data_IF_088546961122
#
_entry.id   IF_088546961122
#
_cell.length_a   1.000
_cell.length_b   1.000
_cell.length_c   1.000
_cell.angle_alpha   90.00
_cell.angle_beta   90.00
_cell.angle_gamma   90.00
#
_symmetry.space_group_name_H-M   'P 1'
#
loop_
_entity.id
_entity.type
_entity.pdbx_description
1 polymer ?
#
# COMPACT_ATOMS: atom_id res chain seq x y z
N UNK A 1 -40.44 -14.81 55.20
CA UNK A 1 -39.78 -14.51 54.08
C UNK A 1 -38.22 -14.72 54.47
N UNK A 2 -37.79 -15.85 53.08
CA UNK A 2 -36.39 -16.28 53.52
C UNK A 2 -36.75 -17.29 52.38
N UNK A 3 -35.54 -17.77 51.32
CA UNK A 3 -34.45 -17.71 51.90
C UNK A 3 -33.40 -17.50 49.89
N UNK A 4 -32.01 -17.83 50.87
CA UNK A 4 -31.18 -17.70 49.99
C UNK A 4 -31.32 -18.89 48.34
N UNK A 5 -30.60 -18.75 47.30
CA UNK A 5 -30.05 -19.89 46.79
C UNK A 5 -28.68 -19.33 45.43
N UNK A 6 -28.27 -20.62 45.12
CA UNK A 6 -26.52 -19.87 44.26
C UNK A 6 -27.03 -20.58 42.86
N UNK A 7 -25.97 -20.01 42.33
CA UNK A 7 -25.56 -20.60 40.93
C UNK A 7 -26.46 -20.55 39.98
N UNK A 8 -26.35 -20.31 38.39
CA UNK A 8 -25.13 -20.70 37.36
C UNK A 8 -24.55 -19.85 35.98
N UNK A 9 -23.66 -19.63 36.04
CA UNK A 9 -23.34 -19.41 34.36
C UNK A 9 -24.12 -19.81 33.11
N UNK A 10 -24.25 -18.95 32.11
CA UNK A 10 -24.10 -20.21 30.47
C UNK A 10 -23.86 -18.65 29.69
N UNK A 11 -23.15 -18.54 29.30
CA UNK A 11 -22.60 -18.14 27.68
C UNK A 11 -22.94 -18.30 26.46
N UNK A 12 -23.09 -17.43 25.42
CA UNK A 12 -23.20 -17.38 24.30
C UNK A 12 -22.75 -16.30 23.59
N UNK A 13 -21.74 -15.78 22.78
CA UNK A 13 -21.22 -15.91 21.84
C UNK A 13 -22.11 -15.42 20.28
N UNK A 14 -21.12 -14.85 19.99
CA UNK A 14 -21.63 -14.50 18.13
C UNK A 14 -20.47 -12.94 18.35
N UNK A 15 -19.21 -13.20 18.25
CA UNK A 15 -18.39 -12.54 17.69
C UNK A 15 -17.22 -13.45 16.91
N UNK A 16 -17.63 -13.21 15.46
CA UNK A 16 -16.43 -13.51 14.29
C UNK A 16 -15.34 -13.47 14.59
N UNK A 17 -14.40 -13.38 15.29
CA UNK A 17 -12.85 -12.79 15.30
C UNK A 17 -12.01 -13.85 13.88
N UNK A 18 -11.94 -13.09 13.33
CA UNK A 18 -11.19 -13.65 11.89
C UNK A 18 -9.97 -13.54 12.97
N UNK A 19 -8.77 -15.13 12.40
CA UNK A 19 -7.77 -15.16 13.23
C UNK A 19 -6.78 -14.26 13.29
N UNK A 20 -6.05 -14.03 14.13
CA UNK A 20 -5.20 -13.21 14.42
C UNK A 20 -4.13 -13.08 13.65
N UNK A 21 -3.38 -11.88 12.97
CA UNK A 21 -1.92 -12.17 12.25
C UNK A 21 -0.97 -13.47 12.76
N UNK A 22 -1.09 -13.57 13.84
CA UNK A 22 -0.09 -14.34 14.30
C UNK A 22 -0.38 -16.02 14.37
N UNK A 23 -1.91 -16.03 13.72
CA UNK A 23 -2.13 -17.63 13.89
C UNK A 23 -2.60 -17.73 12.19
N UNK A 24 -2.24 -16.86 11.70
CA UNK A 24 -2.12 -17.31 9.97
C UNK A 24 -0.89 -17.88 9.64
N UNK A 25 0.11 -16.43 10.02
CA UNK A 25 1.34 -17.14 10.07
C UNK A 25 2.10 -18.67 10.19
N UNK A 26 1.59 -19.22 11.53
CA UNK A 26 1.83 -20.44 11.93
C UNK A 26 1.39 -21.25 11.36
N UNK A 27 -0.30 -21.74 10.79
CA UNK A 27 -0.99 -22.40 9.80
C UNK A 27 -0.39 -22.27 8.60
N UNK A 28 0.03 -21.02 7.72
CA UNK A 28 0.85 -21.20 6.40
C UNK A 28 2.39 -21.70 6.67
N UNK A 29 3.11 -21.70 7.66
CA UNK A 29 4.02 -22.60 8.45
C UNK A 29 4.00 -23.84 8.77
N UNK A 30 2.92 -24.17 8.90
CA UNK A 30 2.60 -25.76 9.30
C UNK A 30 2.45 -26.49 8.50
N UNK A 31 1.24 -26.13 7.03
CA UNK A 31 0.96 -26.37 5.82
C UNK A 31 2.71 -26.91 5.28
N UNK A 32 3.21 -25.90 5.58
CA UNK A 32 4.96 -26.05 4.61
C UNK A 32 5.72 -26.69 5.48
N UNK A 33 5.71 -27.01 6.38
CA UNK A 33 6.51 -28.01 7.52
C UNK A 33 6.32 -29.81 7.87
N UNK A 34 4.73 -29.61 7.78
CA UNK A 34 4.09 -30.61 8.39
C UNK A 34 4.83 -32.10 7.20
N UNK A 35 5.63 -31.55 5.63
CA UNK A 35 5.56 -32.77 4.83
C UNK A 35 6.99 -33.07 4.72
N UNK A 36 6.90 -33.69 6.15
CA UNK A 36 8.65 -34.68 6.27
C UNK A 36 8.11 -36.06 6.07
N UNK A 37 8.34 -36.42 4.82
CA UNK A 37 8.59 -37.89 4.62
C UNK A 37 6.94 -38.26 3.74
N UNK A 38 7.03 -37.66 2.62
CA UNK A 38 6.81 -38.89 0.93
C UNK A 38 6.05 -38.01 0.10
N UNK A 39 6.96 -38.33 -0.73
CA UNK A 39 6.85 -37.28 -2.74
C UNK A 39 5.55 -36.46 -2.29
N UNK A 40 6.49 -35.21 -2.40
CA UNK A 40 5.91 -33.87 -2.25
C UNK A 40 4.66 -33.32 -2.47
N UNK A 41 4.31 -32.79 -1.61
CA UNK A 41 2.72 -32.02 -1.63
C UNK A 41 3.05 -31.00 -2.61
N UNK A 42 3.49 -30.94 -3.84
CA UNK A 42 3.29 -29.90 -4.66
C UNK A 42 1.91 -29.84 -5.26
N UNK A 43 1.34 -28.37 -5.09
CA UNK A 43 0.34 -28.01 -5.79
C UNK A 43 -0.11 -27.32 -6.75
N UNK A 44 1.19 -27.16 -7.78
CA UNK A 44 1.05 -26.40 -8.86
C UNK A 44 2.58 -27.57 -9.23
N UNK A 45 1.83 -28.23 -10.56
CA UNK A 45 2.90 -28.62 -11.99
C UNK A 45 4.04 -27.86 -12.26
N UNK A 46 4.90 -28.01 -12.84
CA UNK A 46 6.45 -27.17 -13.27
C UNK A 46 5.35 -26.53 -15.16
N UNK A 47 4.69 -27.03 -15.50
CA UNK A 47 3.76 -26.32 -16.30
C UNK A 47 2.92 -24.97 -15.76
N UNK A 48 2.71 -25.24 -14.75
CA UNK A 48 1.79 -23.91 -14.07
C UNK A 48 2.68 -22.94 -13.60
N UNK A 49 3.93 -22.86 -13.00
CA UNK A 49 4.80 -22.25 -12.86
C UNK A 49 5.63 -21.70 -13.97
N UNK A 50 5.76 -22.43 -15.41
CA UNK A 50 5.87 -22.14 -16.53
C UNK A 50 4.94 -21.56 -17.16
N UNK A 51 4.04 -21.40 -16.67
CA UNK A 51 2.47 -20.58 -17.75
C UNK A 51 2.94 -19.30 -17.80
N UNK A 52 2.24 -18.72 -19.01
CA UNK A 52 2.12 -17.17 -19.09
C UNK A 52 0.92 -16.15 -18.42
N UNK A 53 0.23 -17.37 -17.25
CA UNK A 53 -1.11 -16.55 -16.89
C UNK A 53 -0.58 -15.37 -16.14
N UNK A 54 -2.10 -14.64 -16.04
CA UNK A 54 -1.71 -13.23 -15.25
C UNK A 54 -2.15 -13.67 -13.84
N UNK A 55 -1.65 -12.75 -13.31
CA UNK A 55 -1.57 -12.73 -11.56
C UNK A 55 -3.21 -12.12 -11.29
N UNK A 56 -4.40 -13.48 -10.64
CA UNK A 56 -5.54 -12.69 -10.23
C UNK A 56 -5.57 -11.20 -10.23
N UNK A 57 -6.50 -10.17 -10.68
CA UNK A 57 -6.75 -8.76 -10.47
C UNK A 57 -7.04 -8.14 -9.79
N UNK A 58 -8.11 -9.21 -8.75
CA UNK A 58 -8.41 -8.85 -7.48
C UNK A 58 -7.58 -8.72 -6.53
N UNK A 59 -6.27 -9.63 -6.85
CA UNK A 59 -5.45 -9.85 -5.49
C UNK A 59 -4.63 -8.44 -5.60
N UNK A 60 -3.87 -8.24 -6.93
CA UNK A 60 -2.78 -6.82 -7.06
C UNK A 60 -3.53 -5.72 -7.68
N UNK A 61 -4.45 -5.81 -7.98
CA UNK A 61 -5.47 -4.47 -8.51
C UNK A 61 -5.22 -3.47 -7.74
N UNK A 62 -6.00 -3.43 -6.19
CA UNK A 62 -5.97 -2.55 -5.74
C UNK A 62 -4.60 -2.17 -4.71
N UNK A 63 -4.00 -2.80 -5.07
CA UNK A 63 -2.23 -3.03 -4.34
C UNK A 63 -1.64 -1.74 -5.59
N UNK A 64 -1.97 -2.19 -6.19
CA UNK A 64 -1.08 -1.30 -7.24
C UNK A 64 -1.78 0.06 -7.59
N UNK A 65 -3.00 0.19 -7.85
CA UNK A 65 -4.19 1.84 -7.42
C UNK A 65 -3.64 2.35 -6.66
N UNK A 66 -3.53 1.61 -4.89
CA UNK A 66 -3.52 2.57 -3.66
C UNK A 66 -1.71 2.97 -4.03
N UNK A 67 -0.84 2.15 -4.51
CA UNK A 67 0.86 2.40 -4.59
C UNK A 67 0.86 3.91 -5.92
N UNK A 68 -0.25 3.82 -6.85
CA UNK A 68 0.24 4.82 -7.97
C UNK A 68 -0.75 6.09 -7.69
N UNK A 69 -2.01 6.07 -6.67
CA UNK A 69 -2.79 6.74 -6.30
C UNK A 69 -1.20 8.05 -5.14
N UNK A 70 -0.56 7.02 -4.47
CA UNK A 70 0.16 7.30 -3.46
C UNK A 70 1.55 8.37 -3.62
N UNK A 71 1.92 7.75 -5.14
CA UNK A 71 2.99 8.50 -5.52
C UNK A 71 2.47 9.73 -6.07
N UNK A 72 1.28 9.57 -6.79
CA UNK A 72 0.99 10.88 -7.64
C UNK A 72 0.56 11.94 -6.76
N UNK A 73 -0.03 11.76 -5.35
CA UNK A 73 -0.12 12.64 -4.40
C UNK A 73 0.96 12.83 -3.77
N UNK A 74 2.14 12.06 -3.85
CA UNK A 74 3.71 12.46 -3.52
C UNK A 74 4.62 13.34 -3.99
N UNK A 75 4.24 13.65 -5.84
CA UNK A 75 4.59 14.06 -6.99
C UNK A 75 5.17 15.61 -6.34
N UNK A 76 6.39 16.12 -6.87
CA UNK A 76 6.77 17.61 -6.53
C UNK A 76 5.48 18.79 -6.69
N UNK A 77 4.98 19.68 -5.47
CA UNK A 77 4.50 21.00 -6.64
C UNK A 77 4.73 21.79 -7.60
N UNK A 78 6.05 22.09 -7.52
CA UNK A 78 7.00 21.95 -8.51
C UNK A 78 8.15 21.23 -9.17
N UNK A 79 7.38 20.59 -9.64
CA UNK A 79 8.65 19.19 -10.59
C UNK A 79 9.51 19.69 -11.56
N UNK A 80 10.97 18.93 -11.67
CA UNK A 80 11.88 19.59 -12.13
C UNK A 80 11.61 18.86 -14.12
N UNK A 81 12.50 19.27 -14.46
CA UNK A 81 12.17 18.31 -16.12
C UNK A 81 12.28 16.83 -15.89
N UNK A 82 13.52 16.40 -14.72
CA UNK A 82 13.62 15.24 -14.79
C UNK A 82 12.79 14.47 -14.08
N UNK A 83 11.87 14.87 -12.94
CA UNK A 83 10.52 14.52 -12.61
C UNK A 83 9.68 14.33 -13.37
N UNK A 84 9.25 15.38 -14.15
CA UNK A 84 8.24 15.38 -15.30
C UNK A 84 8.70 13.44 -16.30
N UNK A 85 9.86 13.99 -16.44
CA UNK A 85 10.08 12.73 -17.74
C UNK A 85 10.51 11.28 -16.80
N UNK A 86 10.90 10.96 -15.90
CA UNK A 86 10.81 9.84 -14.81
C UNK A 86 9.00 9.46 -14.83
N UNK A 87 8.67 10.08 -14.33
CA UNK A 87 7.09 10.06 -13.88
C UNK A 87 6.05 9.53 -14.59
N UNK A 88 5.92 10.28 -16.06
CA UNK A 88 5.42 10.20 -17.11
C UNK A 88 6.13 9.20 -17.70
N UNK A 89 7.11 8.16 -17.82
CA UNK A 89 7.94 6.75 -18.23
C UNK A 89 7.36 5.63 -17.44
N UNK A 90 7.15 6.11 -16.01
CA UNK A 90 6.66 5.04 -15.00
C UNK A 90 5.41 4.71 -15.47
N UNK A 91 4.66 5.86 -15.67
CA UNK A 91 3.44 5.70 -15.89
C UNK A 91 3.10 4.77 -17.49
N UNK A 92 3.78 5.09 -18.13
CA UNK A 92 3.49 4.85 -19.50
C UNK A 92 3.48 3.34 -19.56
N UNK A 93 5.11 3.21 -18.75
CA UNK A 93 5.88 1.56 -18.61
C UNK A 93 4.61 0.52 -18.25
N UNK A 94 4.06 1.22 -17.74
CA UNK A 94 2.71 0.00 -17.51
C UNK A 94 2.27 -0.73 -17.65
N UNK A 95 1.95 -0.17 -19.18
CA UNK A 95 1.36 -1.01 -20.32
C UNK A 95 2.10 -1.85 -20.77
N UNK A 96 3.61 -2.59 -20.21
CA UNK A 96 4.49 -3.46 -20.59
C UNK A 96 4.39 -4.61 -19.56
N UNK A 97 4.08 -4.27 -18.06
CA UNK A 97 4.85 -4.63 -16.75
C UNK A 97 3.47 -4.99 -16.12
N UNK A 98 2.13 -4.66 -16.76
CA UNK A 98 0.93 -5.34 -15.06
C UNK A 98 0.99 -6.45 -16.01
N UNK A 99 0.79 -7.60 -14.48
CA UNK A 99 0.65 -8.59 -14.54
C UNK A 99 -0.27 -9.56 -14.84
N UNK A 100 -0.93 -9.00 -16.19
CA UNK A 100 -2.10 -9.77 -17.02
C UNK A 100 -2.09 -9.25 -18.17
N UNK A 101 -2.38 -10.47 -19.17
CA UNK A 101 -1.92 -9.45 -20.74
C UNK A 101 -3.01 -8.85 -21.28
N UNK A 102 -4.55 -8.70 -20.74
CA UNK A 102 -5.31 -8.03 -21.18
C UNK A 102 -5.38 -6.95 -20.68
N UNK A 103 -4.98 -6.65 -19.38
CA UNK A 103 -4.87 -5.16 -18.86
C UNK A 103 -3.53 -4.70 -19.28
N UNK A 104 -2.38 -4.62 -20.12
CA UNK A 104 -1.35 -4.58 -20.40
C UNK A 104 -1.86 -3.86 -21.90
N UNK A 105 -2.83 -5.00 -22.77
CA UNK A 105 -3.59 -4.55 -23.98
C UNK A 105 -4.44 -3.21 -24.25
N UNK A 106 -5.97 -3.32 -22.89
CA UNK A 106 -6.99 -2.60 -22.54
C UNK A 106 -6.10 -1.10 -21.67
N UNK A 107 -4.97 -1.02 -21.55
CA UNK A 107 -3.99 0.23 -20.65
C UNK A 107 -3.92 1.16 -21.96
N UNK A 108 -2.94 -0.01 -22.87
CA UNK A 108 -2.57 1.01 -24.18
C UNK A 108 -3.93 1.63 -25.16
N UNK A 109 -5.02 1.22 -24.79
CA UNK A 109 -6.00 1.98 -25.19
C UNK A 109 -6.68 2.83 -24.35
N UNK A 110 -6.52 2.79 -23.34
CA UNK A 110 -6.80 3.69 -22.34
C UNK A 110 -5.89 5.23 -22.51
N UNK A 111 -4.96 4.84 -22.99
CA UNK A 111 -3.59 6.09 -22.85
C UNK A 111 -3.73 6.68 -24.20
N UNK A 112 -4.73 6.10 -25.17
CA UNK A 112 -5.16 6.81 -26.40
C UNK A 112 -5.89 7.33 -26.42
N UNK A 113 -7.40 7.10 -25.31
CA UNK A 113 -8.52 7.84 -25.19
C UNK A 113 -8.28 8.97 -24.07
N UNK A 114 -7.37 8.70 -22.74
CA UNK A 114 -6.77 9.72 -21.83
C UNK A 114 -5.30 9.78 -22.09
N UNK A 115 -4.92 10.11 -23.35
CA UNK A 115 -3.36 10.89 -23.61
C UNK A 115 -2.52 11.63 -22.23
N UNK A 116 -1.41 11.34 -22.11
CA UNK A 116 -0.76 11.34 -20.49
C UNK A 116 0.19 13.14 -21.58
N UNK A 117 -0.41 14.22 -21.02
CA UNK A 117 0.47 15.06 -22.06
C UNK A 117 1.21 15.69 -20.72
N UNK A 118 1.61 17.15 -21.68
CA UNK A 118 2.78 18.04 -20.77
C UNK A 118 2.01 18.91 -19.52
N UNK A 119 0.77 18.94 -19.43
CA UNK A 119 -0.19 20.09 -19.13
C UNK A 119 -0.42 18.80 -17.61
N UNK A 120 -0.55 17.90 -17.76
CA UNK A 120 -0.91 17.20 -16.44
C UNK A 120 0.46 16.45 -15.59
N UNK A 121 1.91 17.36 -15.92
CA UNK A 121 2.86 16.80 -15.78
C UNK A 121 3.50 18.30 -14.86
N UNK A 122 2.61 18.91 -14.98
CA UNK A 122 2.68 20.55 -14.40
C UNK A 122 2.84 20.65 -12.90
N UNK A 123 2.10 19.76 -12.29
CA UNK A 123 1.88 19.91 -10.82
C UNK A 123 1.65 18.87 -9.97
N UNK A 124 1.75 18.41 -8.69
CA UNK A 124 1.20 17.82 -8.05
C UNK A 124 -0.40 17.37 -8.61
N UNK A 125 -1.47 18.72 -8.76
CA UNK A 125 -2.21 18.60 -8.50
C UNK A 125 -2.82 18.08 -9.60
N UNK A 126 -2.36 18.46 -11.08
CA UNK A 126 -2.43 17.98 -12.48
C UNK A 126 -2.22 16.35 -12.21
N UNK A 127 -0.84 16.25 -11.79
CA UNK A 127 -0.49 14.50 -12.00
C UNK A 127 -1.50 13.57 -11.19
N UNK A 128 -1.52 13.77 -10.45
CA UNK A 128 -2.54 13.57 -9.41
C UNK A 128 -4.10 13.16 -9.86
N UNK A 129 -4.62 14.20 -10.15
CA UNK A 129 -5.79 14.38 -11.31
C UNK A 129 -5.86 13.65 -12.45
N UNK A 130 -4.71 13.16 -13.12
CA UNK A 130 -4.39 12.47 -14.22
C UNK A 130 -4.86 11.21 -13.72
N UNK A 131 -3.83 10.77 -12.40
CA UNK A 131 -4.17 9.67 -12.09
C UNK A 131 -5.74 8.80 -11.62
N UNK A 132 -6.20 10.04 -11.37
CA UNK A 132 -7.60 9.63 -10.36
C UNK A 132 -8.18 9.29 -11.93
N UNK A 133 -8.51 10.53 -13.09
CA UNK A 133 -9.08 10.34 -14.17
C UNK A 133 -8.45 8.73 -14.57
N UNK A 134 -7.32 8.55 -14.90
CA UNK A 134 -6.78 7.13 -15.66
C UNK A 134 -7.79 5.90 -14.85
N UNK A 135 -7.96 6.18 -13.35
CA UNK A 135 -8.63 5.09 -12.94
C UNK A 135 -10.49 4.89 -13.14
N UNK A 136 -11.27 6.19 -13.22
CA UNK A 136 -12.33 6.33 -13.29
C UNK A 136 -12.14 5.92 -14.89
N UNK A 137 -11.60 6.00 -15.84
CA UNK A 137 -12.02 5.42 -17.33
C UNK A 137 -11.58 4.02 -18.08
N UNK A 138 -10.43 3.61 -16.25
CA UNK A 138 -10.58 1.98 -16.13
C UNK A 138 -11.84 1.35 -15.31
N UNK A 139 -12.42 2.15 -14.42
CA UNK A 139 -13.69 1.94 -13.93
C UNK A 139 -14.97 1.47 -14.80
N UNK A 140 -14.87 2.80 -15.48
CA UNK A 140 -15.87 3.03 -16.73
C UNK A 140 -15.77 1.66 -17.55
N UNK A 141 -14.65 1.16 -18.47
CA UNK A 141 -14.80 0.00 -19.22
C UNK A 141 -14.82 -1.21 -18.13
N UNK A 142 -15.03 -1.15 -17.19
CA UNK A 142 -15.39 -2.26 -16.17
C UNK A 142 -16.22 -2.37 -15.36
N UNK A 143 -17.06 -1.09 -16.22
CA UNK A 143 -18.47 -1.25 -15.47
C UNK A 143 -18.17 -0.96 -14.17
N UNK A 144 -17.59 -0.60 -13.26
CA UNK A 144 -17.51 -0.42 -12.03
C UNK A 144 -17.87 1.42 -12.12
N UNK A 145 -18.26 1.51 -10.24
CA UNK A 145 -18.38 3.05 -10.51
C UNK A 145 -17.54 3.21 -8.87
N UNK A 146 -16.70 3.97 -8.54
CA UNK A 146 -16.22 4.98 -7.42
C UNK A 146 -16.61 5.03 -6.57
N UNK A 147 -18.00 6.20 -6.73
CA UNK A 147 -18.55 6.71 -6.01
C UNK A 147 -17.99 7.84 -5.20
N UNK A 148 -16.74 8.58 -6.08
CA UNK A 148 -15.54 9.26 -5.19
C UNK A 148 -15.06 10.14 -5.86
N UNK A 149 -15.44 11.72 -5.51
CA UNK A 149 -14.82 12.53 -6.52
C UNK A 149 -13.18 12.48 -5.82
N UNK A 150 -12.33 13.64 -6.70
CA UNK A 150 -11.51 14.09 -6.83
C UNK A 150 -10.78 14.50 -5.25
N UNK A 151 -11.81 15.26 -5.38
CA UNK A 151 -11.48 15.79 -3.58
C UNK A 151 -11.18 14.91 -2.37
N UNK A 152 -12.53 13.63 -2.87
CA UNK A 152 -12.42 12.75 -1.66
C UNK A 152 -11.56 11.87 -1.86
N UNK A 153 -10.88 10.95 -3.00
CA UNK A 153 -9.29 10.80 -3.06
C UNK A 153 -8.09 11.61 -2.60
N UNK A 154 -7.96 12.62 -3.10
CA UNK A 154 -7.35 13.85 -2.52
C UNK A 154 -6.72 14.03 -0.98
N UNK A 155 -8.11 13.98 -0.77
CA UNK A 155 -8.06 14.34 1.27
C UNK A 155 -7.87 12.48 1.46
N UNK A 156 -8.25 11.61 1.51
CA UNK A 156 -7.99 10.54 1.98
C UNK A 156 -6.63 10.17 1.80
N UNK A 157 -5.85 10.69 1.07
CA UNK A 157 -4.63 10.21 0.85
C UNK A 157 -3.69 11.30 1.68
N UNK A 158 -4.24 12.71 1.74
CA UNK A 158 -3.44 13.78 2.37
C UNK A 158 -3.21 13.03 3.74
N UNK A 159 -4.44 12.24 4.65
CA UNK A 159 -4.33 11.83 5.42
C UNK A 159 -3.21 10.74 5.82
N UNK A 160 -2.42 10.26 5.01
CA UNK A 160 -0.74 9.55 5.13
C UNK A 160 -0.14 10.46 4.83
N UNK A 161 0.00 11.51 4.55
CA UNK A 161 1.19 12.48 4.46
C UNK A 161 2.01 12.49 5.64
N UNK A 162 3.48 12.07 5.33
CA UNK A 162 4.48 12.43 6.52
C UNK A 162 4.66 13.83 6.69
N UNK A 163 4.82 14.51 7.50
CA UNK A 163 5.46 15.38 8.20
C UNK A 163 6.51 15.25 8.41
N UNK A 164 8.24 15.61 8.87
CA UNK A 164 9.19 15.83 9.06
C UNK A 164 8.80 16.84 10.07
N UNK A 165 8.41 16.48 11.51
CA UNK A 165 8.92 17.60 12.84
C UNK A 165 10.16 18.04 12.80
N UNK A 166 10.20 19.40 12.36
CA UNK A 166 11.70 19.94 12.62
C UNK A 166 11.91 19.77 14.50
N UNK A 167 12.49 18.91 14.61
CA UNK A 167 12.76 18.27 16.39
C UNK A 167 14.11 19.46 16.37
N UNK A 168 13.46 20.44 17.91
CA UNK A 168 14.31 21.35 18.16
C UNK A 168 15.67 21.13 18.20
N UNK A 169 15.94 19.65 18.38
CA UNK A 169 17.18 19.19 18.57
C UNK A 169 18.32 19.35 17.87
N UNK A 170 18.15 19.79 16.50
CA UNK A 170 19.45 19.91 15.32
C UNK A 170 20.39 20.69 15.13
N UNK A 171 19.39 22.03 15.73
CA UNK A 171 20.21 23.02 15.68
C UNK A 171 22.01 23.02 16.12
N UNK A 172 22.07 21.93 17.39
CA UNK A 172 23.82 22.40 18.11
C UNK A 172 24.12 20.91 18.17
N UNK A 173 24.87 19.89 17.23
CA UNK A 173 25.61 19.29 16.88
C UNK A 173 26.46 19.83 15.53
N UNK A 174 27.03 20.84 15.07
CA UNK A 174 28.43 20.69 14.40
C UNK A 174 29.45 21.08 16.00
N UNK A 175 29.98 19.13 15.63
CA UNK A 175 31.42 18.95 16.27
C UNK A 175 32.05 17.41 15.79
N UNK A 176 32.93 17.30 15.23
CA UNK A 176 34.00 16.32 14.53
C UNK A 176 33.31 14.72 15.93
N UNK A 177 33.56 13.75 15.26
CA UNK A 177 34.46 12.80 16.04
C UNK A 177 34.42 11.33 15.07
N UNK A 178 35.81 10.89 14.48
CA UNK A 178 36.44 10.03 14.19
C UNK A 178 35.48 8.13 13.89
N UNK A 179 35.78 7.85 12.72
CA UNK A 179 35.68 6.40 12.33
C UNK A 179 36.59 5.49 13.27
N UNK A 180 36.20 4.04 13.49
CA UNK A 180 36.67 3.25 14.29
C UNK A 180 35.77 1.65 12.96
N UNK A 181 37.31 0.97 12.87
CA UNK A 181 37.00 0.02 11.52
C UNK A 181 36.40 -1.37 12.02
N UNK A 182 36.27 -2.20 10.64
CA UNK A 182 35.76 -3.46 11.02
C UNK A 182 34.75 -3.57 11.22
N UNK A 183 33.68 -4.41 10.25
CA UNK A 183 34.65 -5.61 9.51
C UNK A 183 33.83 -5.67 8.26
N UNK A 184 34.40 -6.28 7.33
CA UNK A 184 33.94 -6.36 5.43
C UNK A 184 32.86 -7.67 5.16
N UNK A 185 31.79 -6.93 4.86
CA UNK A 185 30.92 -8.03 4.06
C UNK A 185 31.35 -7.25 2.81
N UNK A 186 31.68 -8.17 1.92
CA UNK A 186 31.97 -8.18 0.30
C UNK A 186 30.89 -7.92 -0.51
N UNK A 187 30.96 -6.74 -0.98
CA UNK A 187 29.78 -5.94 -2.27
C UNK A 187 28.69 -4.84 -1.34
N UNK A 188 29.94 -3.90 -0.78
CA UNK A 188 29.22 -2.61 -0.74
C UNK A 188 30.55 -1.43 -0.10
N UNK A 189 30.75 -0.35 -0.76
CA UNK A 189 31.41 0.56 0.00
C UNK A 189 30.61 0.89 0.98
N UNK A 190 31.30 1.42 2.39
CA UNK A 190 31.21 1.20 3.79
C UNK A 190 30.29 2.75 3.91
N UNK A 191 28.98 2.80 3.33
CA UNK A 191 28.06 4.00 3.65
C UNK A 191 27.97 4.04 5.07
N UNK A 192 28.01 4.94 5.69
CA UNK A 192 27.86 5.23 7.01
C UNK A 192 26.80 5.01 7.82
N UNK A 193 26.36 3.88 8.33
CA UNK A 193 24.83 3.58 8.63
C UNK A 193 24.38 4.64 9.82
N UNK A 194 23.90 5.93 9.18
CA UNK A 194 22.93 6.43 10.51
C UNK A 194 21.61 5.51 9.81
N UNK A 195 20.96 4.97 10.96
CA UNK A 195 19.86 4.50 10.48
C UNK A 195 18.93 5.26 10.13
N UNK A 196 18.30 4.92 8.54
CA UNK A 196 17.55 5.77 8.46
C UNK A 196 15.95 6.15 9.17
N UNK A 197 15.57 6.95 9.73
CA UNK A 197 14.38 6.47 10.41
C UNK A 197 13.01 6.52 9.83
N UNK A 198 13.09 6.28 8.89
CA UNK A 198 11.99 6.31 8.26
C UNK A 198 10.92 7.77 7.79
N UNK A 199 10.33 7.72 6.74
CA UNK A 199 9.46 9.09 6.63
C UNK A 199 8.32 8.81 7.90
N UNK A 200 8.60 8.26 9.24
CA UNK A 200 7.21 7.77 10.03
C UNK A 200 6.78 8.61 10.83
N UNK A 201 7.02 10.09 10.89
CA UNK A 201 6.64 10.97 11.82
C UNK A 201 5.32 11.76 11.50
N UNK A 202 4.13 11.64 12.45
CA UNK A 202 2.88 12.16 12.04
C UNK A 202 2.78 13.86 12.36
N UNK A 203 2.19 14.14 11.57
CA UNK A 203 1.67 15.42 12.51
C UNK A 203 1.01 16.19 13.75
N UNK A 204 0.42 15.36 13.62
CA UNK A 204 -0.82 14.67 15.10
C UNK A 204 -1.42 13.45 14.96
N UNK A 205 -1.72 12.70 16.10
CA UNK A 205 -2.18 11.60 15.92
C UNK A 205 -1.56 10.30 16.07
N UNK A 206 -2.11 9.22 16.18
CA UNK A 206 -1.43 7.79 15.83
C UNK A 206 -0.78 7.37 14.70
N UNK A 207 0.05 6.69 14.42
CA UNK A 207 0.77 6.28 12.82
C UNK A 207 -0.11 5.46 12.10
N UNK A 208 -0.28 5.65 10.89
CA UNK A 208 -0.95 4.89 10.37
C UNK A 208 -0.48 3.57 9.85
N UNK A 209 -0.83 2.77 9.94
CA UNK A 209 0.24 1.40 8.73
C UNK A 209 -0.83 0.91 7.58
N UNK A 210 -0.34 0.59 6.70
CA UNK A 210 -1.18 -0.36 5.67
C UNK A 210 -0.98 -1.32 5.83
N UNK A 211 -2.25 -2.60 6.11
CA UNK A 211 -2.82 -3.58 6.04
C UNK A 211 -3.14 -4.37 4.64
N UNK A 212 -2.28 -5.09 3.84
CA UNK A 212 -2.82 -5.80 2.82
C UNK A 212 -3.58 -7.34 3.54
N UNK A 213 -4.85 -7.42 3.34
CA UNK A 213 -5.36 -8.64 3.68
C UNK A 213 -6.35 -9.19 2.16
N UNK A 214 -5.98 -10.28 2.03
CA UNK A 214 -6.47 -11.38 0.79
C UNK A 214 -7.09 -12.18 1.62
N UNK A 215 -8.65 -11.91 1.02
CA UNK A 215 -10.25 -12.63 1.55
C UNK A 215 -11.03 -13.05 0.64
N UNK A 216 -11.88 -14.15 0.63
CA UNK A 216 -12.65 -14.89 -0.69
C UNK A 216 -13.36 -13.47 -1.30
N UNK A 217 -13.61 -14.04 -2.47
CA UNK A 217 -14.17 -12.76 -3.36
C UNK A 217 -15.95 -12.74 -3.02
N UNK A 218 -16.33 -13.96 -2.55
CA UNK A 218 -17.90 -13.45 -1.65
C UNK A 218 -17.57 -12.39 -0.46
N UNK A 219 -16.99 -12.64 -0.01
CA UNK A 219 -16.82 -11.62 1.21
C UNK A 219 -17.03 -10.40 1.04
N UNK A 220 -18.17 -9.51 0.93
CA UNK A 220 -18.85 -8.38 1.08
C UNK A 220 -17.66 -7.24 1.89
N UNK A 221 -16.94 -6.51 1.03
CA UNK A 221 -15.93 -5.66 1.56
C UNK A 221 -15.23 -4.43 0.70
N UNK A 222 -14.80 -3.47 1.39
CA UNK A 222 -14.60 -2.47 0.35
C UNK A 222 -12.76 -2.87 -0.10
N UNK A 223 -12.43 -2.73 -0.84
CA UNK A 223 -10.74 -2.82 -1.24
C UNK A 223 -10.17 -2.00 -0.77
N UNK A 224 -10.49 -0.79 -0.20
CA UNK A 224 -9.53 -0.13 0.41
C UNK A 224 -10.15 0.36 1.76
N UNK A 225 -9.82 0.41 2.98
CA UNK A 225 -10.29 0.43 4.20
C UNK A 225 -9.36 1.16 5.22
N UNK A 226 -9.81 2.10 5.90
CA UNK A 226 -8.85 3.15 6.41
C UNK A 226 -9.68 3.44 7.85
N UNK A 227 -8.84 3.09 8.82
CA UNK A 227 -9.06 3.00 10.44
C UNK A 227 -9.98 4.36 10.66
N UNK A 228 -11.21 5.25 11.27
CA UNK A 228 -10.98 6.37 11.96
C UNK A 228 -10.21 6.94 12.27
N UNK A 229 -9.57 6.11 13.67
CA UNK A 229 -8.90 7.19 14.16
C UNK A 229 -7.25 7.61 13.06
N UNK A 230 -6.81 6.68 11.83
CA UNK A 230 -6.05 7.15 11.19
C UNK A 230 -6.47 8.50 10.36
N UNK A 231 -7.56 9.16 10.49
CA UNK A 231 -8.06 10.43 9.87
C UNK A 231 -8.03 11.63 10.52
N UNK A 232 -7.15 12.18 9.81
CA UNK A 232 -6.29 13.49 10.85
C UNK A 232 -7.71 14.34 11.13
N UNK A 233 -7.89 15.04 12.24
CA UNK A 233 -8.83 16.46 11.88
C UNK A 233 -7.78 17.34 12.61
N UNK A 234 -8.27 18.69 11.94
CA UNK A 234 -7.69 20.37 12.42
C UNK A 234 -8.30 19.90 13.84
N UNK A 235 -7.41 20.13 14.70
CA UNK A 235 -7.62 21.19 16.37
C UNK A 235 -8.52 20.37 17.37
N UNK A 236 -8.18 18.92 17.78
CA UNK A 236 -8.02 19.01 19.22
C UNK A 236 -6.41 19.18 19.88
N UNK A 237 -6.50 20.43 20.05
CA UNK A 237 -5.21 20.85 20.94
C UNK A 237 -5.51 19.69 22.59
N UNK A 238 -4.88 18.98 22.82
CA UNK A 238 -4.62 18.37 24.06
C UNK A 238 -3.75 19.25 25.10
#
# INVERSE_FOLDING_TARGET
MVPRKRYTQKNGHGHGHGPSHKQMTKELHHILRNNGNNSENIIYSEDDYNSNDGMLTTVWGPSMWHCLHTISFNYPVHPSESDKKHYREFILNLEYVLPCGKCRKNLRKNFKKLPLEAKDMESRATFSKYIYDLHEVINTMLKKKSGLSYADVRERYEHFRSRCTKSPKNIKKKTLKMVKKKKHVRFAKPLSVTEEKGCTEPLYGEKSKCVLQIVPQEKKCESFQMDKNCIKKRGESI
#
